data_IF_301745188500
#
_entry.id   IF_301745188500
#
_cell.length_a   1.000
_cell.length_b   1.000
_cell.length_c   1.000
_cell.angle_alpha   90.00
_cell.angle_beta   90.00
_cell.angle_gamma   90.00
#
_symmetry.space_group_name_H-M   'P 1'
#
loop_
_entity.id
_entity.type
_entity.pdbx_description
1 polymer ?
#
# COMPACT_ATOMS: atom_id res chain seq x y z
N UNK A 1 17.12 -36.63 -18.51
CA UNK A 1 15.65 -36.08 -17.96
C UNK A 1 16.18 -35.80 -17.04
N UNK A 2 15.66 -33.88 -16.54
CA UNK A 2 15.28 -32.90 -17.38
C UNK A 2 16.02 -31.80 -17.24
N UNK A 3 16.43 -31.08 -18.44
CA UNK A 3 17.60 -29.77 -18.35
C UNK A 3 15.79 -28.51 -18.75
N UNK A 4 16.18 -28.01 -17.45
CA UNK A 4 14.76 -26.85 -17.64
C UNK A 4 15.60 -25.90 -17.55
N UNK A 5 15.08 -24.51 -18.48
CA UNK A 5 15.79 -23.49 -18.62
C UNK A 5 17.35 -23.54 -19.50
N UNK A 6 16.81 -23.23 -20.83
CA UNK A 6 17.89 -22.48 -21.78
C UNK A 6 16.80 -21.73 -22.31
N UNK A 7 15.81 -20.88 -22.28
CA UNK A 7 15.33 -19.39 -22.73
C UNK A 7 16.24 -18.70 -23.03
N UNK A 8 17.21 -19.00 -24.52
CA UNK A 8 17.68 -17.85 -25.21
C UNK A 8 16.58 -16.71 -25.80
N UNK A 9 15.55 -16.28 -25.19
CA UNK A 9 14.71 -14.95 -25.69
C UNK A 9 15.57 -14.10 -25.74
N UNK A 10 15.50 -13.51 -26.65
CA UNK A 10 16.23 -12.30 -26.91
C UNK A 10 15.25 -11.21 -26.85
N UNK A 11 15.27 -10.69 -25.81
CA UNK A 11 14.64 -9.14 -25.32
C UNK A 11 14.96 -8.22 -26.62
N UNK A 12 13.77 -8.43 -27.46
CA UNK A 12 13.27 -7.71 -28.47
C UNK A 12 13.05 -6.17 -27.66
N UNK A 13 13.61 -5.41 -28.34
CA UNK A 13 13.48 -4.47 -27.47
C UNK A 13 11.89 -3.41 -28.26
N UNK A 14 10.86 -3.57 -27.36
CA UNK A 14 10.02 -3.15 -27.32
C UNK A 14 9.82 -1.90 -27.07
N UNK A 15 9.53 -0.60 -28.21
CA UNK A 15 9.70 0.58 -28.43
C UNK A 15 8.87 0.97 -27.45
N UNK A 16 8.88 2.11 -26.10
CA UNK A 16 8.64 2.95 -24.91
C UNK A 16 7.22 2.37 -24.97
N UNK A 17 6.72 1.39 -24.66
CA UNK A 17 5.15 1.08 -23.93
C UNK A 17 5.12 2.53 -23.35
N UNK A 18 3.89 3.20 -23.06
CA UNK A 18 3.79 4.58 -21.70
C UNK A 18 4.28 3.69 -20.52
N UNK A 19 4.75 4.01 -19.47
CA UNK A 19 4.93 3.61 -18.31
C UNK A 19 3.58 4.37 -17.63
N UNK A 20 2.88 2.45 -17.15
CA UNK A 20 2.16 2.85 -16.22
C UNK A 20 1.88 2.72 -14.76
N UNK A 21 3.34 2.18 -14.97
CA UNK A 21 3.25 2.30 -13.33
C UNK A 21 4.85 2.73 -13.32
N UNK A 22 5.25 3.75 -12.04
CA UNK A 22 6.83 3.69 -11.66
C UNK A 22 6.82 3.76 -10.33
N UNK A 23 7.85 3.11 -9.82
CA UNK A 23 8.52 3.18 -8.78
C UNK A 23 9.48 4.77 -8.34
N UNK A 24 9.08 5.49 -7.65
CA UNK A 24 10.26 6.40 -7.20
C UNK A 24 10.81 6.17 -5.45
N UNK A 25 12.07 6.15 -5.79
CA UNK A 25 13.13 6.32 -3.97
C UNK A 25 13.22 7.09 -4.02
N UNK A 26 13.17 7.74 -2.41
CA UNK A 26 13.51 9.06 -2.27
C UNK A 26 14.55 9.12 -0.66
N UNK A 27 14.70 10.19 -0.62
CA UNK A 27 15.00 10.51 0.91
C UNK A 27 13.68 11.79 1.09
N UNK A 28 13.71 12.40 2.77
CA UNK A 28 12.78 13.21 2.60
C UNK A 28 13.08 14.90 2.17
N UNK A 29 14.42 14.74 1.68
CA UNK A 29 15.43 16.29 1.62
C UNK A 29 14.62 16.26 0.01
N UNK A 30 14.19 15.06 -0.68
CA UNK A 30 14.03 14.69 -2.22
C UNK A 30 12.24 15.49 -2.08
N UNK A 31 11.70 15.32 -1.34
CA UNK A 31 9.96 15.17 -1.48
C UNK A 31 9.89 16.43 -1.96
N UNK A 32 10.63 17.71 -1.92
CA UNK A 32 10.63 19.21 -2.48
C UNK A 32 10.71 18.81 -4.37
N UNK A 33 9.81 19.43 -5.49
CA UNK A 33 10.21 18.64 -6.21
C UNK A 33 9.72 17.03 -6.88
N UNK A 34 9.31 16.73 -6.14
CA UNK A 34 8.83 15.12 -6.40
C UNK A 34 7.79 14.81 -7.66
N UNK A 35 7.27 15.78 -7.88
CA UNK A 35 6.16 15.90 -8.77
C UNK A 35 6.87 15.89 -10.57
N UNK A 36 8.43 16.88 -10.39
CA UNK A 36 9.07 16.89 -11.62
C UNK A 36 9.56 15.64 -12.21
N UNK A 37 9.88 14.40 -11.42
CA UNK A 37 10.05 13.42 -11.41
C UNK A 37 9.16 11.85 -12.04
N UNK A 38 7.74 13.16 -11.96
CA UNK A 38 6.46 11.87 -12.81
C UNK A 38 6.82 11.82 -14.38
N UNK A 39 6.61 10.99 -14.30
CA UNK A 39 6.76 11.04 -16.09
C UNK A 39 5.09 11.06 -16.34
N UNK A 40 3.97 10.80 -16.03
CA UNK A 40 2.46 11.11 -16.10
C UNK A 40 1.74 11.58 -14.83
N UNK A 41 0.65 12.18 -15.18
CA UNK A 41 -0.24 12.28 -13.97
C UNK A 41 -0.88 11.24 -13.05
N UNK A 42 -0.51 10.64 -12.34
CA UNK A 42 -0.48 9.69 -11.11
C UNK A 42 -2.37 9.83 -11.35
N UNK A 43 -3.02 8.45 -11.20
CA UNK A 43 -4.39 8.16 -10.84
C UNK A 43 -4.44 7.90 -9.14
N UNK A 44 -3.38 7.42 -8.80
CA UNK A 44 -2.77 7.42 -7.30
C UNK A 44 -1.56 6.69 -6.84
N UNK A 45 -0.67 6.96 -5.83
CA UNK A 45 0.08 6.69 -5.41
C UNK A 45 -0.19 5.86 -3.96
N UNK A 46 0.86 4.60 -4.63
CA UNK A 46 1.14 4.04 -2.86
C UNK A 46 2.48 4.34 -2.46
N UNK A 47 2.80 4.65 -1.38
CA UNK A 47 3.77 4.28 -0.77
C UNK A 47 4.19 3.96 0.80
N UNK A 48 5.36 3.22 0.91
CA UNK A 48 6.17 3.15 1.74
C UNK A 48 6.90 4.05 2.17
N UNK A 49 6.94 3.85 3.66
CA UNK A 49 7.79 4.67 4.42
C UNK A 49 8.73 4.26 5.71
N UNK A 50 10.15 4.38 5.23
CA UNK A 50 10.60 3.45 6.42
C UNK A 50 10.38 4.18 8.04
N UNK A 51 10.93 3.27 8.62
CA UNK A 51 9.89 3.50 10.04
C UNK A 51 10.53 4.28 10.92
N UNK A 52 12.18 4.67 10.46
CA UNK A 52 12.95 6.03 10.94
C UNK A 52 12.72 7.42 10.32
N UNK A 53 11.94 7.43 9.33
CA UNK A 53 11.05 9.02 9.41
C UNK A 53 10.54 9.48 10.49
N UNK A 54 9.89 10.14 10.58
CA UNK A 54 9.04 11.01 11.15
C UNK A 54 7.61 10.71 10.30
N UNK A 55 7.10 9.56 10.46
CA UNK A 55 5.85 9.48 9.44
C UNK A 55 4.42 10.92 9.22
N UNK A 56 4.27 11.10 10.62
CA UNK A 56 3.05 12.39 9.91
C UNK A 56 4.15 13.62 9.48
N UNK A 57 5.21 13.67 9.45
CA UNK A 57 5.88 15.03 9.04
C UNK A 57 5.93 14.97 7.69
N UNK A 58 6.14 13.17 7.29
CA UNK A 58 6.62 13.05 5.98
C UNK A 58 5.37 13.09 4.73
N UNK A 59 4.34 12.33 5.37
CA UNK A 59 3.07 12.17 4.74
C UNK A 59 2.45 13.61 4.27
N UNK A 60 2.22 14.74 5.87
CA UNK A 60 2.35 15.73 5.14
C UNK A 60 3.02 16.42 3.84
N UNK A 61 4.23 16.15 3.92
CA UNK A 61 5.04 17.10 2.84
C UNK A 61 4.89 16.30 1.56
N UNK A 62 4.69 15.37 1.56
CA UNK A 62 4.49 14.12 -0.11
C UNK A 62 2.77 14.60 -0.12
N UNK A 63 1.89 14.54 0.46
CA UNK A 63 0.90 14.62 0.27
C UNK A 63 0.65 16.48 -0.38
N UNK A 64 1.32 17.47 0.18
CA UNK A 64 1.51 19.12 -0.14
C UNK A 64 2.00 19.22 -1.75
N UNK A 65 3.55 18.19 -1.88
CA UNK A 65 4.10 18.37 -3.00
C UNK A 65 3.34 17.90 -3.61
N UNK A 66 2.68 16.83 -4.16
CA UNK A 66 1.75 16.16 -5.05
C UNK A 66 0.86 16.92 -5.17
N UNK A 67 -0.02 17.22 -4.34
CA UNK A 67 -1.30 17.79 -4.50
C UNK A 67 -2.52 17.11 -3.74
N UNK A 68 -3.84 17.96 -3.58
CA UNK A 68 -4.93 17.23 -2.75
C UNK A 68 -5.56 16.27 -3.49
N UNK A 69 -5.72 16.29 -4.63
CA UNK A 69 -6.62 15.83 -5.76
C UNK A 69 -6.31 14.41 -5.79
N UNK A 70 -4.89 14.11 -5.31
CA UNK A 70 -4.44 12.36 -6.24
C UNK A 70 -4.22 12.01 -4.96
N UNK A 71 -4.81 10.69 -4.98
CA UNK A 71 -5.13 9.80 -3.50
C UNK A 71 -3.80 9.21 -3.71
N UNK A 72 -3.37 9.60 -2.48
CA UNK A 72 -2.16 9.25 -1.37
C UNK A 72 -2.74 8.25 -0.24
N UNK A 73 -2.13 6.74 -0.59
CA UNK A 73 -2.03 5.98 0.40
C UNK A 73 -0.78 5.45 0.98
N UNK A 74 -0.38 5.47 2.23
CA UNK A 74 1.35 5.45 2.93
C UNK A 74 0.77 4.58 4.02
N UNK A 75 1.62 3.86 3.76
CA UNK A 75 2.27 3.04 4.60
C UNK A 75 3.50 2.62 5.53
N UNK A 76 3.74 2.61 6.83
CA UNK A 76 5.07 2.00 7.50
C UNK A 76 5.64 0.97 7.13
N UNK A 77 6.95 0.24 7.12
CA UNK A 77 7.49 -0.86 6.41
C UNK A 77 8.48 -1.12 7.52
N UNK A 78 9.10 -2.37 7.31
CA UNK A 78 10.21 -2.38 8.32
C UNK A 78 11.03 -3.15 6.99
N UNK A 79 11.68 -2.43 6.36
CA UNK A 79 12.28 -2.37 4.93
C UNK A 79 11.39 -2.68 3.83
N UNK A 80 12.12 -2.02 2.84
CA UNK A 80 11.70 -1.52 1.33
C UNK A 80 12.22 -3.01 0.22
N UNK A 81 10.95 -3.65 0.04
CA UNK A 81 11.51 -4.55 -1.03
C UNK A 81 11.31 -3.59 -2.55
N UNK A 82 12.51 -3.48 -3.08
CA UNK A 82 12.58 -2.46 -4.10
C UNK A 82 13.95 -3.06 -5.19
N UNK A 83 13.39 -3.57 -6.41
CA UNK A 83 14.90 -3.26 -7.52
C UNK A 83 14.79 -2.28 -8.20
N UNK A 84 13.72 -0.95 -8.26
CA UNK A 84 14.14 0.21 -9.07
C UNK A 84 13.66 1.28 -8.60
N UNK A 85 14.55 2.53 -9.36
CA UNK A 85 13.91 3.40 -8.73
C UNK A 85 13.83 4.57 -10.36
N UNK A 86 12.53 4.77 -10.62
CA UNK A 86 12.36 4.54 -12.12
C UNK A 86 12.69 3.34 -13.56
N UNK A 87 13.86 3.77 -14.23
CA UNK A 87 14.46 2.69 -15.15
C UNK A 87 15.41 2.22 -14.66
N UNK A 88 16.13 2.74 -13.51
CA UNK A 88 17.19 2.26 -13.19
C UNK A 88 17.00 1.14 -12.31
N UNK A 89 17.79 0.02 -12.22
CA UNK A 89 18.39 -1.13 -11.38
C UNK A 89 18.62 -0.50 -10.31
N UNK A 90 18.13 -0.78 -9.09
CA UNK A 90 18.83 -0.65 -7.64
C UNK A 90 19.76 -1.45 -7.50
N UNK A 91 21.08 -1.50 -6.35
CA UNK A 91 22.16 -2.00 -6.49
C UNK A 91 21.82 -4.01 -5.52
N UNK A 92 21.12 -3.66 -4.71
CA UNK A 92 20.01 -4.79 -3.48
C UNK A 92 18.51 -4.64 -3.67
N UNK A 93 18.10 -6.19 -3.83
CA UNK A 93 16.95 -6.70 -3.53
C UNK A 93 16.07 -5.83 -2.67
N UNK A 94 16.72 -5.63 -1.37
CA UNK A 94 16.22 -4.56 0.22
C UNK A 94 17.01 -3.67 0.43
N UNK A 95 16.39 -3.05 0.48
CA UNK A 95 16.94 -1.44 1.53
C UNK A 95 17.58 -1.64 2.89
N UNK A 96 18.26 -2.53 2.60
CA UNK A 96 19.46 -2.87 3.84
C UNK A 96 20.31 -2.08 4.37
N UNK A 97 20.79 -0.89 3.67
CA UNK A 97 21.77 0.29 3.73
C UNK A 97 20.99 1.16 4.15
N UNK A 98 21.25 2.09 5.18
CA UNK A 98 21.25 2.94 6.23
C UNK A 98 20.28 4.32 5.34
N UNK A 99 19.45 5.11 6.02
CA UNK A 99 18.66 6.01 6.15
C UNK A 99 17.32 5.96 5.67
N UNK A 100 16.43 5.88 5.90
CA UNK A 100 15.16 6.61 6.49
C UNK A 100 14.27 6.99 4.49
N UNK A 101 14.46 5.80 3.93
CA UNK A 101 13.50 5.79 2.54
C UNK A 101 12.36 6.18 2.66
N UNK A 102 11.90 6.46 1.82
CA UNK A 102 10.42 6.57 1.03
C UNK A 102 10.47 6.10 -0.54
N UNK A 103 9.47 5.29 -0.69
CA UNK A 103 9.34 4.00 -1.99
C UNK A 103 8.04 4.28 -2.53
N UNK A 104 7.48 4.96 -3.22
CA UNK A 104 5.62 5.77 -4.31
C UNK A 104 6.16 4.44 -4.93
N UNK A 105 4.83 4.21 -5.28
CA UNK A 105 4.68 3.71 -6.53
C UNK A 105 3.59 4.09 -7.34
N UNK A 106 3.67 4.66 -8.14
CA UNK A 106 2.54 5.49 -9.10
C UNK A 106 1.80 4.65 -9.86
N UNK A 107 0.75 5.02 -10.25
CA UNK A 107 0.19 4.18 -10.94
C UNK A 107 -0.90 5.07 -12.09
N UNK A 108 -0.30 4.93 -13.61
CA UNK A 108 -1.49 6.13 -14.29
C UNK A 108 -3.12 5.88 -14.36
N UNK A 109 -3.70 7.14 -14.78
CA UNK A 109 -4.91 6.48 -15.51
C UNK A 109 -4.93 5.14 -16.24
N UNK A 110 -4.43 4.91 -17.30
CA UNK A 110 -4.34 3.50 -18.22
C UNK A 110 -4.84 2.32 -17.23
N UNK A 111 -3.86 2.14 -16.35
CA UNK A 111 -4.07 0.97 -15.10
C UNK A 111 -5.09 0.88 -14.53
N UNK A 112 -5.30 2.03 -14.01
CA UNK A 112 -6.75 2.02 -13.19
C UNK A 112 -7.72 3.36 -13.45
N UNK A 113 -8.87 2.74 -13.86
CA UNK A 113 -9.77 3.26 -13.70
C UNK A 113 -10.27 4.31 -12.60
N UNK A 114 -10.89 3.69 -11.86
CA UNK A 114 -11.14 4.23 -9.98
C UNK A 114 -10.64 3.69 -8.80
N UNK A 115 -10.60 4.76 -8.20
CA UNK A 115 -10.07 4.46 -6.52
C UNK A 115 -11.08 4.62 -5.50
N UNK A 116 -11.07 4.21 -4.83
CA UNK A 116 -12.08 4.68 -3.44
C UNK A 116 -11.60 4.01 -2.49
N UNK A 117 -11.13 5.18 -1.43
CA UNK A 117 -10.31 4.73 -0.12
C UNK A 117 -11.30 4.26 1.00
N UNK A 118 -11.34 3.95 1.67
CA UNK A 118 -12.28 3.44 3.50
C UNK A 118 -11.52 3.41 4.13
N UNK A 119 -11.75 3.69 5.72
CA UNK A 119 -10.92 3.46 7.09
C UNK A 119 -11.98 2.91 7.53
N UNK A 120 -11.59 1.71 8.49
CA UNK A 120 -12.48 0.81 9.05
C UNK A 120 -11.86 0.68 10.38
N UNK A 121 -12.41 0.82 11.33
CA UNK A 121 -11.66 0.94 12.38
C UNK A 121 -11.86 -0.85 12.90
N UNK A 122 -10.91 -1.02 13.62
CA UNK A 122 -10.51 -2.39 14.11
C UNK A 122 -11.32 -2.88 15.36
N UNK A 123 -10.98 -2.04 16.30
CA UNK A 123 -11.62 -2.12 17.72
C UNK A 123 -10.38 -2.47 18.61
N UNK A 124 -9.09 -2.47 18.04
CA UNK A 124 -7.82 -3.02 18.91
C UNK A 124 -7.52 -2.65 20.04
N UNK A 125 -8.44 -2.13 20.98
CA UNK A 125 -7.97 -1.40 22.54
C UNK A 125 -8.93 -2.49 23.10
N UNK A 126 -9.75 -2.96 22.18
CA UNK A 126 -10.88 -4.24 23.01
C UNK A 126 -9.94 -5.36 23.19
N UNK A 127 -9.19 -5.99 22.85
CA UNK A 127 -8.24 -6.72 22.32
C UNK A 127 -7.55 -6.98 24.37
N UNK A 128 -7.20 -6.23 24.99
CA UNK A 128 -6.65 -6.32 26.43
C UNK A 128 -7.45 -6.13 27.35
N UNK A 129 -8.79 -5.83 26.75
CA UNK A 129 -9.87 -6.13 27.69
C UNK A 129 -10.48 -7.64 28.31
N UNK A 130 -9.91 -8.22 29.33
CA UNK A 130 -10.05 -9.65 29.83
C UNK A 130 -11.34 -9.74 29.70
N UNK A 131 -12.40 -10.59 28.88
CA UNK A 131 -13.26 -11.33 28.68
C UNK A 131 -14.18 -10.91 27.69
N UNK A 132 -13.68 -9.69 26.41
CA UNK A 132 -14.20 -9.27 25.15
C UNK A 132 -14.23 -10.30 24.27
N UNK A 133 -15.20 -11.31 23.76
CA UNK A 133 -15.60 -11.90 22.75
C UNK A 133 -14.84 -11.78 21.36
N UNK A 134 -14.32 -12.34 21.22
CA UNK A 134 -13.49 -12.34 19.50
C UNK A 134 -15.25 -12.28 18.60
N UNK A 135 -15.66 -13.29 19.16
CA UNK A 135 -16.83 -13.02 18.14
C UNK A 135 -17.77 -11.78 17.95
N UNK A 136 -17.94 -11.37 18.93
CA UNK A 136 -18.13 -9.64 19.27
C UNK A 136 -17.38 -8.72 18.48
N UNK A 137 -16.14 -8.90 18.35
CA UNK A 137 -15.93 -8.15 17.45
C UNK A 137 -15.35 -8.11 15.97
N UNK A 138 -15.59 -9.06 15.33
CA UNK A 138 -15.65 -9.56 13.90
C UNK A 138 -17.10 -9.02 13.75
N UNK A 139 -18.38 -8.97 14.50
CA UNK A 139 -19.15 -8.46 14.74
C UNK A 139 -19.27 -7.14 13.87
N UNK A 140 -18.29 -6.36 15.17
CA UNK A 140 -18.48 -4.65 15.14
C UNK A 140 -17.52 -4.32 13.70
N UNK A 141 -16.64 -5.17 13.24
CA UNK A 141 -15.68 -5.43 12.05
C UNK A 141 -16.48 -5.47 10.99
N UNK A 142 -17.59 -6.15 11.07
CA UNK A 142 -18.45 -6.46 9.97
C UNK A 142 -19.57 -5.20 9.83
N UNK A 143 -19.73 -5.18 10.60
CA UNK A 143 -21.17 -3.74 10.67
C UNK A 143 -20.52 -2.53 9.69
N UNK A 144 -19.02 -2.50 10.20
CA UNK A 144 -18.69 -0.74 9.59
C UNK A 144 -17.94 -1.09 8.32
N UNK A 145 -17.90 -2.64 7.97
CA UNK A 145 -17.09 -2.69 6.49
C UNK A 145 -19.06 -2.71 6.27
N UNK A 146 -20.54 -3.30 6.70
CA UNK A 146 -21.17 -2.82 5.59
C UNK A 146 -21.78 -1.82 5.54
N UNK A 147 -21.71 -0.86 6.16
CA UNK A 147 -21.96 1.27 6.20
C UNK A 147 -20.90 1.50 4.61
N UNK A 148 -19.90 0.62 4.29
CA UNK A 148 -18.95 1.47 3.06
C UNK A 148 -19.70 1.07 1.81
N UNK A 149 -19.87 2.15 1.03
CA UNK A 149 -20.31 2.44 -0.04
C UNK A 149 -19.67 2.55 -1.40
N UNK A 150 -19.27 2.04 -1.87
CA UNK A 150 -18.44 1.71 -3.05
C UNK A 150 -19.21 2.52 -4.07
N UNK A 151 -18.55 3.79 -4.96
CA UNK A 151 -18.97 4.83 -6.07
C UNK A 151 -19.20 3.81 -7.39
N UNK A 152 -18.78 2.98 -7.39
CA UNK A 152 -18.47 2.56 -8.83
C UNK A 152 -19.12 0.41 -8.70
N UNK A 153 -18.98 -0.33 -9.14
CA UNK A 153 -19.54 -1.44 -9.93
C UNK A 153 -18.12 -2.27 -9.45
N UNK A 154 -17.83 -3.42 -8.16
CA UNK A 154 -17.03 -4.08 -7.96
C UNK A 154 -16.99 -5.60 -8.65
N UNK A 155 -15.90 -5.61 -9.80
CA UNK A 155 -15.93 -6.96 -10.54
C UNK A 155 -15.33 -7.43 -10.48
N UNK A 156 -15.18 -9.06 -10.07
CA UNK A 156 -14.23 -9.53 -9.41
C UNK A 156 -12.73 -9.67 -10.52
N UNK A 157 -12.84 -9.75 -12.24
CA UNK A 157 -11.99 -9.83 -13.03
C UNK A 157 -10.69 -8.63 -13.02
N UNK A 158 -11.15 -7.38 -12.91
CA UNK A 158 -10.94 -6.31 -12.69
C UNK A 158 -10.45 -5.24 -11.38
N UNK A 159 -11.02 -5.70 -10.42
CA UNK A 159 -11.05 -4.85 -9.67
C UNK A 159 -10.59 -5.50 -8.33
N UNK A 160 -9.21 -4.84 -7.62
CA UNK A 160 -8.92 -5.15 -6.59
C UNK A 160 -9.16 -4.57 -5.44
N UNK A 161 -9.04 -5.01 -4.08
CA UNK A 161 -9.36 -4.44 -2.80
C UNK A 161 -7.74 -4.37 -2.38
N UNK A 162 -7.12 -2.83 -1.87
CA UNK A 162 -6.08 -3.06 -1.34
C UNK A 162 -6.30 -2.74 0.00
N UNK A 163 -5.79 -3.78 0.68
CA UNK A 163 -5.76 -3.39 2.20
C UNK A 163 -4.26 -3.28 2.99
N UNK A 164 -4.61 -2.62 4.27
CA UNK A 164 -3.61 -2.17 4.96
C UNK A 164 -4.06 -2.37 6.02
N UNK A 165 -3.59 -2.91 7.03
CA UNK A 165 -3.63 -3.18 8.62
C UNK A 165 -2.86 -2.66 9.91
N UNK A 166 -2.88 -1.83 10.05
CA UNK A 166 -2.32 -1.67 11.90
C UNK A 166 -1.63 -2.90 12.37
N UNK A 167 0.09 -3.34 11.69
CA UNK A 167 0.65 -4.36 12.45
C UNK A 167 0.76 -4.86 13.62
N UNK A 168 0.54 -3.53 14.95
CA UNK A 168 0.25 -4.16 16.13
C UNK A 168 -1.37 -4.64 16.85
N UNK A 169 -2.09 -4.07 15.64
CA UNK A 169 -3.68 -4.16 15.84
C UNK A 169 -3.79 -5.88 16.11
N UNK A 170 -3.35 -6.51 15.89
CA UNK A 170 -3.21 -8.13 15.69
C UNK A 170 -4.54 -8.89 14.98
N UNK A 171 -5.30 -8.18 14.43
CA UNK A 171 -6.84 -8.25 13.83
C UNK A 171 -6.45 -8.12 12.31
N UNK A 172 -5.66 -8.94 11.44
CA UNK A 172 -5.67 -9.10 10.26
C UNK A 172 -6.52 -10.45 10.32
N UNK A 173 -6.62 -11.28 11.07
CA UNK A 173 -7.76 -12.74 11.03
C UNK A 173 -8.82 -11.91 11.16
N UNK A 174 -8.94 -11.38 12.12
CA UNK A 174 -10.34 -10.63 12.59
C UNK A 174 -11.11 -9.86 11.59
N UNK A 175 -10.86 -9.10 10.93
CA UNK A 175 -10.51 -8.16 9.29
C UNK A 175 -11.08 -9.28 8.57
N UNK A 176 -10.08 -10.12 8.48
CA UNK A 176 -10.28 -11.26 7.25
C UNK A 176 -11.99 -11.84 6.96
N UNK A 177 -12.28 -12.72 8.18
CA UNK A 177 -13.09 -13.26 9.37
C UNK A 177 -14.54 -12.14 8.94
N UNK A 178 -14.25 -11.02 9.22
CA UNK A 178 -15.61 -10.07 9.07
C UNK A 178 -15.77 -9.72 7.69
N UNK A 179 -14.76 -9.39 6.61
CA UNK A 179 -14.91 -9.57 5.17
C UNK A 179 -15.51 -10.36 4.85
N UNK A 180 -15.58 -11.47 4.79
CA UNK A 180 -16.08 -12.53 5.00
C UNK A 180 -17.41 -12.91 5.32
N UNK A 181 -17.74 -12.95 6.11
CA UNK A 181 -19.40 -12.59 6.80
C UNK A 181 -19.99 -11.63 6.68
N UNK A 182 -19.11 -10.26 6.19
CA UNK A 182 -20.09 -9.42 5.37
C UNK A 182 -21.00 -9.71 4.52
N UNK A 183 -20.56 -10.27 3.53
CA UNK A 183 -20.60 -10.63 1.58
C UNK A 183 -20.18 -9.27 1.38
N UNK A 184 -19.37 -8.01 1.16
CA UNK A 184 -18.96 -7.02 1.09
C UNK A 184 -17.69 -7.27 -0.26
N UNK A 185 -17.71 -6.58 -1.29
CA UNK A 185 -16.16 -6.53 -2.05
C UNK A 185 -16.03 -8.30 -2.87
N UNK A 186 -16.89 -8.46 -3.68
CA UNK A 186 -16.62 -9.58 -4.10
C UNK A 186 -15.55 -9.46 -5.15
N UNK A 187 -14.51 -9.40 -5.07
CA UNK A 187 -12.84 -8.93 -5.69
C UNK A 187 -11.86 -9.73 -4.86
N UNK A 188 -10.90 -9.83 -5.27
CA UNK A 188 -9.87 -9.87 -4.65
C UNK A 188 -8.96 -9.10 -3.69
N UNK A 189 -8.72 -9.34 -2.32
CA UNK A 189 -8.34 -8.96 -1.56
C UNK A 189 -6.44 -8.81 -1.80
N UNK A 190 -5.78 -7.83 -1.60
CA UNK A 190 -4.33 -7.94 -1.60
C UNK A 190 -3.84 -6.66 -0.61
N UNK A 191 -2.22 -6.87 -0.37
CA UNK A 191 -1.88 -5.73 0.57
C UNK A 191 -1.01 -6.34 1.28
N UNK A 192 -0.94 -6.12 2.81
CA UNK A 192 -0.19 -6.51 4.20
C UNK A 192 -0.30 -5.59 5.27
N UNK A 193 0.48 -5.36 6.34
CA UNK A 193 0.58 -4.62 7.74
C UNK A 193 1.51 -3.95 7.35
N UNK A 194 1.27 -2.16 8.15
CA UNK A 194 2.12 -1.79 8.04
C UNK A 194 3.13 -2.26 9.66
N UNK A 195 4.33 -2.32 9.14
CA UNK A 195 5.27 -2.34 10.05
C UNK A 195 6.16 -1.16 10.65
N UNK A 196 6.98 -1.36 12.08
CA UNK A 196 7.62 -0.65 12.27
C UNK A 196 9.09 -1.10 12.94
N UNK A 197 10.29 -0.48 13.62
CA UNK A 197 11.27 -0.39 14.05
C UNK A 197 11.40 -2.02 14.61
N UNK A 198 10.80 -2.86 14.45
CA UNK A 198 10.66 -4.27 15.29
C UNK A 198 10.49 -3.96 16.38
N UNK A 199 10.32 -3.11 17.43
CA UNK A 199 9.96 -2.67 18.80
C UNK A 199 9.02 -2.77 19.13
N UNK A 200 8.09 -3.01 18.39
CA UNK A 200 6.47 -3.58 18.50
C UNK A 200 5.32 -1.92 19.65
N UNK A 201 6.12 -0.88 18.53
CA UNK A 201 5.86 0.16 19.73
C UNK A 201 4.48 0.88 18.80
N UNK A 202 5.33 1.77 17.62
CA UNK A 202 4.04 1.91 16.58
C UNK A 202 4.25 1.63 15.05
N UNK A 203 2.92 1.07 14.47
CA UNK A 203 3.16 1.38 12.98
C UNK A 203 2.05 2.36 12.57
N UNK A 204 1.85 2.79 11.43
CA UNK A 204 1.48 4.00 10.67
C UNK A 204 0.77 3.56 9.01
N UNK A 205 -0.10 4.31 9.14
CA UNK A 205 -1.23 3.98 8.05
C UNK A 205 -2.04 5.74 6.87
N UNK A 206 -1.54 5.80 6.12
CA UNK A 206 -1.99 7.43 5.77
C UNK A 206 -3.38 7.08 4.44
N UNK A 207 -4.25 7.85 4.69
CA UNK A 207 -5.55 7.24 4.00
C UNK A 207 -5.98 8.49 2.97
N UNK A 208 -5.45 9.40 3.38
CA UNK A 208 -5.34 10.71 2.39
C UNK A 208 -5.62 12.00 2.97
#
# INVERSE_FOLDING_TARGET
MFSFFNSTSKIENHSHLPQEIITLTLGAEEIKGITERFPFSPKAIFGFLSPDLDFATTASKLHQAIGLETPLILSSTAGELCTLDGEKSLSSLYSRDDSKKIVLLLFSESILSDIFVASIPLFSEDIDQKGFPVAQKIQRITQEIQKIKVPFKIHHEDTLGYTLIDGLSRSESFFMEAIYQSGSFPCLLVGGSAGGKLDFQNTYIYDG
#
